data_IF_252660652554
#
_entry.id   IF_252660652554
#
_cell.length_a   1.000
_cell.length_b   1.000
_cell.length_c   1.000
_cell.angle_alpha   90.00
_cell.angle_beta   90.00
_cell.angle_gamma   90.00
#
_symmetry.space_group_name_H-M   'P 1'
#
loop_
_entity.id
_entity.type
_entity.pdbx_description
1 polymer ?
#
# COMPACT_ATOMS: atom_id res chain seq x y z
N UNK A 1 68.55 -17.05 -11.73
CA UNK A 1 68.38 -15.80 -11.42
C UNK A 1 67.25 -15.10 -11.89
N UNK A 2 66.17 -15.57 -10.66
CA UNK A 2 64.99 -15.24 -10.44
C UNK A 2 64.65 -13.49 -11.30
N UNK A 3 63.24 -13.25 -11.69
CA UNK A 3 62.78 -12.32 -11.48
C UNK A 3 61.56 -12.26 -12.58
N UNK A 4 60.56 -12.89 -12.35
CA UNK A 4 58.77 -12.85 -12.68
C UNK A 4 57.98 -11.63 -12.30
N UNK A 5 57.66 -10.66 -12.57
CA UNK A 5 55.95 -10.22 -12.25
C UNK A 5 55.20 -9.27 -12.99
N UNK A 6 54.45 -9.16 -13.37
CA UNK A 6 53.14 -8.39 -13.67
C UNK A 6 51.90 -8.63 -12.73
N UNK A 7 51.03 -7.57 -13.23
CA UNK A 7 49.63 -7.48 -12.94
C UNK A 7 49.42 -6.88 -11.17
N UNK A 8 48.24 -6.35 -10.80
CA UNK A 8 47.19 -5.88 -11.38
C UNK A 8 46.88 -4.78 -10.71
N UNK A 9 45.22 -4.28 -11.50
CA UNK A 9 44.78 -3.20 -11.02
C UNK A 9 43.59 -3.48 -9.60
N UNK A 10 43.39 -2.70 -8.65
CA UNK A 10 42.38 -3.02 -7.08
C UNK A 10 41.01 -2.54 -7.73
N UNK A 11 40.06 -3.32 -7.57
CA UNK A 11 38.70 -3.39 -7.22
C UNK A 11 38.34 -3.35 -6.33
N UNK A 12 37.16 -2.46 -5.75
CA UNK A 12 36.48 -2.89 -4.20
C UNK A 12 35.89 -3.58 -3.76
N UNK A 13 36.14 -4.84 -2.85
CA UNK A 13 35.63 -5.87 -2.23
C UNK A 13 34.42 -4.85 -1.15
N UNK A 14 32.69 -5.40 -1.72
CA UNK A 14 31.64 -5.65 -0.90
C UNK A 14 32.21 -6.59 0.58
N UNK A 15 31.29 -6.08 1.43
CA UNK A 15 31.68 -7.49 2.56
C UNK A 15 30.98 -8.62 2.66
N UNK A 16 31.40 -9.44 2.20
CA UNK A 16 30.53 -11.03 2.69
C UNK A 16 30.24 -10.93 4.23
N UNK A 17 29.21 -11.17 4.74
CA UNK A 17 28.30 -11.31 6.02
C UNK A 17 28.52 -12.43 6.26
N UNK A 18 28.66 -13.44 7.80
CA UNK A 18 29.04 -14.42 8.24
C UNK A 18 27.45 -14.76 8.76
N UNK A 19 26.90 -16.11 8.45
CA UNK A 19 26.17 -16.86 9.58
C UNK A 19 26.58 -17.05 10.63
N UNK A 20 25.66 -17.03 11.59
CA UNK A 20 25.78 -18.06 12.87
C UNK A 20 24.85 -19.60 12.52
N UNK A 21 25.77 -20.86 12.87
CA UNK A 21 24.98 -21.66 12.94
C UNK A 21 23.64 -22.40 14.01
N UNK A 22 23.10 -23.09 13.91
CA UNK A 22 21.91 -23.07 14.80
C UNK A 22 22.22 -24.73 15.97
N UNK A 23 21.86 -24.56 17.38
CA UNK A 23 21.26 -25.60 17.57
C UNK A 23 20.33 -25.19 18.65
N UNK A 24 19.60 -25.69 18.92
CA UNK A 24 18.59 -26.77 19.91
C UNK A 24 17.13 -27.06 20.01
N UNK A 25 16.90 -28.66 19.84
CA UNK A 25 15.51 -28.73 20.03
C UNK A 25 14.61 -28.47 20.86
N UNK A 26 13.03 -28.72 20.57
CA UNK A 26 12.39 -29.91 21.43
C UNK A 26 10.76 -29.89 21.34
N UNK A 27 10.40 -30.57 21.41
CA UNK A 27 8.84 -31.00 20.69
C UNK A 27 7.85 -30.66 21.83
N UNK A 28 6.55 -29.66 21.64
CA UNK A 28 5.39 -30.89 22.14
C UNK A 28 4.37 -30.95 21.24
N UNK A 29 3.36 -31.79 21.12
CA UNK A 29 2.46 -32.60 20.60
C UNK A 29 0.77 -32.48 21.03
N UNK A 30 -0.10 -31.76 20.50
CA UNK A 30 -1.46 -32.03 20.69
C UNK A 30 -2.46 -32.32 21.79
N UNK A 31 -3.14 -31.05 21.99
CA UNK A 31 -4.72 -31.00 22.09
C UNK A 31 -5.37 -30.20 21.78
N UNK A 32 -6.76 -29.64 21.86
CA UNK A 32 -7.82 -30.88 21.41
C UNK A 32 -8.87 -30.52 21.15
N UNK A 33 -10.21 -30.77 20.16
CA UNK A 33 -11.41 -30.08 19.67
C UNK A 33 -12.03 -29.40 20.87
N UNK A 34 -13.16 -28.41 20.19
CA UNK A 34 -14.26 -27.78 20.20
C UNK A 34 -14.76 -27.51 21.30
N UNK A 35 -15.54 -26.24 21.25
CA UNK A 35 -16.81 -25.78 21.77
C UNK A 35 -17.64 -25.01 20.83
N UNK A 36 -18.51 -25.53 20.57
CA UNK A 36 -19.29 -24.81 19.10
C UNK A 36 -20.82 -23.86 19.57
N UNK A 37 -20.95 -22.91 18.99
CA UNK A 37 -22.84 -22.49 19.06
C UNK A 37 -22.80 -21.05 20.11
N UNK A 38 -23.20 -20.18 19.56
CA UNK A 38 -24.49 -19.20 19.71
C UNK A 38 -23.96 -18.12 18.62
N UNK A 39 -24.67 -17.41 17.54
CA UNK A 39 -25.77 -17.10 18.61
C UNK A 39 -26.91 -16.67 17.11
N UNK A 40 -27.91 -17.60 16.79
CA UNK A 40 -28.97 -17.08 15.69
C UNK A 40 -30.09 -16.94 16.75
N UNK A 41 -30.94 -15.84 16.81
CA UNK A 41 -32.08 -15.86 17.34
C UNK A 41 -32.32 -14.30 17.78
N UNK A 42 -32.50 -13.00 16.80
CA UNK A 42 -33.48 -11.98 17.00
C UNK A 42 -33.89 -11.74 15.84
N UNK A 43 -35.16 -10.99 15.89
CA UNK A 43 -36.39 -10.35 14.86
C UNK A 43 -36.89 -10.92 13.84
N UNK A 44 -37.89 -11.93 14.19
CA UNK A 44 -39.42 -11.71 13.56
C UNK A 44 -40.40 -11.16 13.94
N UNK A 45 -41.24 -10.68 13.11
CA UNK A 45 -42.78 -10.24 13.73
C UNK A 45 -42.45 -8.49 13.43
N UNK A 46 -43.03 -7.55 12.46
CA UNK A 46 -44.41 -8.22 11.29
C UNK A 46 -44.63 -6.79 10.55
N UNK A 47 -45.39 -6.55 9.51
CA UNK A 47 -46.11 -7.36 8.34
C UNK A 47 -46.48 -6.18 7.74
N UNK A 48 -46.32 -7.21 6.70
CA UNK A 48 -47.18 -6.57 5.35
C UNK A 48 -47.10 -5.46 3.81
N UNK A 49 -46.66 -6.77 2.62
CA UNK A 49 -48.04 -6.94 1.29
C UNK A 49 -47.29 -8.02 0.48
N UNK A 50 -48.50 -8.24 0.30
CA UNK A 50 -48.63 -9.58 -0.45
C UNK A 50 -49.11 -9.69 -2.26
N UNK A 51 -48.79 -10.33 -2.68
CA UNK A 51 -49.78 -10.53 -4.12
C UNK A 51 -49.22 -10.00 -5.59
N UNK A 52 -48.54 -10.56 -6.32
CA UNK A 52 -49.13 -11.72 -7.20
C UNK A 52 -47.66 -12.29 -8.04
N UNK A 53 -47.36 -13.57 -8.11
CA UNK A 53 -47.70 -14.59 -9.30
C UNK A 53 -47.69 -14.39 -10.24
N UNK A 54 -46.56 -15.09 -11.15
CA UNK A 54 -47.05 -15.82 -12.52
C UNK A 54 -46.08 -16.93 -12.74
N UNK A 55 -46.47 -17.95 -12.89
CA UNK A 55 -45.57 -19.14 -13.17
C UNK A 55 -45.24 -19.22 -14.61
N UNK A 56 -44.35 -19.66 -15.39
CA UNK A 56 -44.47 -20.85 -16.69
C UNK A 56 -42.97 -21.73 -16.67
N UNK A 57 -43.59 -22.59 -16.58
CA UNK A 57 -42.10 -24.29 -16.88
C UNK A 57 -41.26 -23.87 -17.87
N UNK A 58 -40.75 -24.70 -18.28
CA UNK A 58 -39.90 -25.11 -19.15
C UNK A 58 -38.60 -25.57 -19.15
N UNK A 59 -38.43 -27.02 -19.55
CA UNK A 59 -37.23 -27.83 -19.16
C UNK A 59 -36.17 -28.13 -20.61
N UNK A 60 -35.16 -27.78 -20.81
CA UNK A 60 -34.98 -29.35 -21.67
C UNK A 60 -33.35 -29.21 -20.93
N UNK A 61 -32.76 -30.68 -20.97
CA UNK A 61 -31.27 -31.18 -21.20
C UNK A 61 -30.54 -30.84 -22.43
N UNK A 62 -29.44 -31.05 -22.11
CA UNK A 62 -28.47 -31.44 -23.38
C UNK A 62 -27.20 -31.02 -24.05
N UNK A 63 -26.38 -31.22 -23.97
CA UNK A 63 -25.08 -31.29 -24.40
C UNK A 63 -24.25 -30.77 -25.15
N UNK A 64 -22.80 -30.08 -24.57
CA UNK A 64 -21.75 -29.69 -25.45
C UNK A 64 -21.67 -29.71 -26.62
N UNK A 65 -20.70 -28.03 -26.72
CA UNK A 65 -19.80 -27.95 -27.55
C UNK A 65 -19.29 -25.93 -26.95
N UNK A 66 -17.56 -25.96 -27.14
CA UNK A 66 -17.17 -24.78 -27.17
C UNK A 66 -17.01 -24.67 -28.83
N UNK A 67 -17.13 -23.37 -29.03
CA UNK A 67 -16.44 -22.14 -28.86
C UNK A 67 -16.49 -20.47 -28.80
N UNK A 68 -16.05 -20.08 -28.35
CA UNK A 68 -15.90 -18.06 -28.14
C UNK A 68 -15.19 -17.57 -27.58
N UNK A 69 -14.10 -17.01 -28.25
CA UNK A 69 -13.13 -15.68 -28.23
C UNK A 69 -14.19 -14.87 -27.85
N UNK A 70 -14.33 -14.17 -26.61
CA UNK A 70 -14.65 -13.07 -26.44
C UNK A 70 -13.60 -11.59 -26.88
N UNK A 71 -14.05 -11.11 -27.87
CA UNK A 71 -13.44 -9.49 -27.50
C UNK A 71 -13.71 -9.10 -26.40
N UNK A 72 -12.41 -8.79 -25.31
CA UNK A 72 -12.60 -8.18 -23.96
C UNK A 72 -11.82 -6.52 -25.01
N UNK A 73 -13.27 -5.39 -25.23
CA UNK A 73 -12.89 -4.16 -25.36
C UNK A 73 -12.47 -3.21 -24.06
N UNK A 74 -11.01 -2.59 -24.32
CA UNK A 74 -10.66 -2.15 -23.92
C UNK A 74 -11.39 -0.90 -23.00
N UNK A 75 -10.57 -1.72 -20.95
CA UNK A 75 -10.88 -0.96 -20.44
C UNK A 75 -9.87 -0.11 -20.23
N UNK A 76 -9.98 1.25 -19.91
CA UNK A 76 -8.71 2.29 -19.54
C UNK A 76 -8.04 1.55 -18.97
N UNK A 77 -6.40 1.79 -18.87
CA UNK A 77 -5.27 2.03 -18.62
C UNK A 77 -5.01 2.78 -17.39
N UNK A 78 -5.85 3.39 -17.26
CA UNK A 78 -5.04 4.75 -16.18
C UNK A 78 -5.20 4.73 -15.01
N UNK A 79 -5.20 3.59 -14.56
CA UNK A 79 -5.40 3.30 -12.64
C UNK A 79 -4.09 2.67 -12.03
N UNK A 80 -3.30 2.95 -12.71
CA UNK A 80 -1.69 1.62 -11.84
C UNK A 80 -1.00 3.27 -11.48
N UNK A 81 -0.39 4.15 -11.58
CA UNK A 81 0.54 4.83 -11.24
C UNK A 81 -0.40 5.72 -10.41
N UNK A 82 -1.20 5.59 -10.35
CA UNK A 82 -2.59 6.47 -9.59
C UNK A 82 -2.78 6.07 -8.33
N UNK A 83 -2.00 4.64 -7.50
CA UNK A 83 -1.86 4.45 -6.50
C UNK A 83 -0.96 4.90 -5.78
N UNK A 84 -0.16 5.62 -6.06
CA UNK A 84 1.00 6.45 -5.23
C UNK A 84 0.70 7.62 -5.59
N UNK A 85 -0.06 7.99 -6.95
CA UNK A 85 -0.66 9.16 -7.49
C UNK A 85 -1.68 9.97 -6.79
N UNK A 86 -2.71 9.17 -6.29
CA UNK A 86 -4.10 9.23 -5.54
C UNK A 86 -3.47 9.41 -4.55
N UNK A 87 -2.88 9.03 -3.39
CA UNK A 87 -2.54 9.04 -2.35
C UNK A 87 -1.87 10.71 -2.37
N UNK A 88 -1.07 11.22 -2.76
CA UNK A 88 -0.30 12.22 -3.42
C UNK A 88 -0.97 13.45 -4.21
N UNK A 89 -2.43 13.27 -4.26
CA UNK A 89 -2.89 14.16 -4.87
C UNK A 89 -3.97 14.57 -3.67
N UNK A 90 -3.79 16.20 -3.06
CA UNK A 90 -4.73 16.74 -2.41
C UNK A 90 -6.11 16.20 -2.57
N UNK A 91 -7.23 16.47 -1.50
CA UNK A 91 -8.57 16.63 -2.20
C UNK A 91 -8.83 18.04 -2.25
N UNK A 92 -8.43 19.07 -3.17
CA UNK A 92 -8.21 20.31 -3.73
C UNK A 92 -9.77 20.23 -3.97
N UNK A 93 -10.94 19.55 -3.86
CA UNK A 93 -12.15 19.46 -4.16
C UNK A 93 -12.71 20.84 -3.12
N UNK A 94 -11.91 21.11 -1.87
CA UNK A 94 -12.82 21.74 -0.66
C UNK A 94 -12.06 23.12 -0.68
N UNK A 95 -10.89 23.61 -1.60
CA UNK A 95 -10.30 24.70 -1.63
C UNK A 95 -11.18 26.08 -3.11
N UNK A 96 -11.75 25.13 -4.16
CA UNK A 96 -12.04 25.68 -5.40
C UNK A 96 -13.61 25.90 -4.97
N UNK A 97 -14.16 25.73 -4.33
CA UNK A 97 -15.60 25.73 -4.06
C UNK A 97 -15.63 27.14 -3.21
N UNK A 98 -14.84 27.21 -1.99
CA UNK A 98 -14.95 28.67 -1.59
C UNK A 98 -14.07 29.81 -2.50
N UNK A 99 -13.75 29.63 -3.84
CA UNK A 99 -12.75 30.94 -4.49
C UNK A 99 -13.96 31.16 -6.04
N UNK A 100 -14.48 30.53 -6.00
CA UNK A 100 -15.39 30.87 -6.91
C UNK A 100 -16.81 31.69 -6.39
N UNK A 101 -17.05 31.71 -5.55
CA UNK A 101 -18.09 32.09 -4.66
C UNK A 101 -17.87 34.10 -4.84
N UNK A 102 -16.63 34.33 -5.14
CA UNK A 102 -15.69 35.74 -5.01
C UNK A 102 -15.56 36.46 -5.90
N UNK A 103 -15.89 35.62 -7.53
CA UNK A 103 -15.51 36.32 -8.81
C UNK A 103 -16.88 37.04 -9.44
N UNK A 104 -17.74 37.55 -8.41
CA UNK A 104 -18.61 38.02 -9.53
C UNK A 104 -19.28 39.16 -8.93
N UNK A 105 -18.33 40.49 -8.15
CA UNK A 105 -18.83 41.85 -7.57
C UNK A 105 -17.59 42.60 -8.09
N UNK A 106 -17.68 42.97 -9.81
CA UNK A 106 -16.52 44.22 -9.68
C UNK A 106 -17.13 45.67 -9.79
N UNK A 107 -17.05 46.21 -8.87
CA UNK A 107 -17.56 47.82 -8.62
C UNK A 107 -18.16 48.04 -7.70
N UNK A 108 -17.87 47.45 -6.26
CA UNK A 108 -18.70 48.84 -4.95
C UNK A 108 -17.55 48.95 -3.95
N UNK A 109 -16.07 49.71 -4.21
CA UNK A 109 -15.26 50.32 -2.70
C UNK A 109 -15.79 51.31 -2.15
N UNK A 110 -16.59 50.81 -1.35
CA UNK A 110 -17.16 51.38 -0.39
C UNK A 110 -17.01 50.38 0.67
N UNK A 111 -16.36 51.01 2.11
CA UNK A 111 -15.86 51.03 3.32
C UNK A 111 -17.58 49.80 4.43
N UNK A 112 -17.44 48.86 3.89
CA UNK A 112 -18.23 47.57 4.55
C UNK A 112 -17.57 47.08 5.63
N UNK A 113 -17.41 47.45 7.04
CA UNK A 113 -16.56 46.15 7.64
C UNK A 113 -17.05 44.98 7.88
N UNK A 114 -15.98 43.99 8.03
CA UNK A 114 -16.37 42.79 7.90
C UNK A 114 -17.34 42.68 8.75
N UNK A 115 -18.45 42.47 8.86
CA UNK A 115 -19.65 41.71 10.00
C UNK A 115 -19.65 40.34 9.66
N UNK A 116 -18.59 39.67 10.44
CA UNK A 116 -18.65 38.41 10.61
C UNK A 116 -19.46 37.96 11.06
N UNK A 117 -20.78 37.51 10.29
CA UNK A 117 -21.83 36.23 11.03
C UNK A 117 -21.74 36.04 12.18
N UNK A 118 -22.00 35.39 13.41
CA UNK A 118 -21.63 34.60 14.10
C UNK A 118 -22.19 33.34 13.55
N UNK A 119 -23.22 33.43 13.02
CA UNK A 119 -23.91 31.87 12.43
C UNK A 119 -23.08 31.03 11.39
N UNK A 120 -22.62 32.20 10.81
CA UNK A 120 -21.59 31.46 9.51
C UNK A 120 -20.51 30.44 10.17
N UNK A 121 -20.08 31.49 11.28
CA UNK A 121 -18.12 30.62 11.58
C UNK A 121 -18.92 29.20 12.10
N UNK A 122 -19.78 29.38 13.46
CA UNK A 122 -20.70 27.97 13.64
C UNK A 122 -20.96 26.78 12.69
N UNK A 123 -21.32 27.49 11.54
CA UNK A 123 -21.47 25.90 10.57
C UNK A 123 -20.52 25.51 10.05
N UNK A 124 -19.00 26.06 9.86
CA UNK A 124 -17.90 25.27 9.49
C UNK A 124 -17.82 24.81 10.31
N UNK A 125 -17.48 24.86 11.61
CA UNK A 125 -17.04 24.41 12.74
C UNK A 125 -17.53 22.99 13.01
N UNK A 126 -19.10 23.33 12.97
CA UNK A 126 -19.94 21.66 13.00
C UNK A 126 -19.81 20.43 12.21
N UNK A 127 -19.51 21.40 10.50
CA UNK A 127 -19.23 20.49 9.25
C UNK A 127 -18.28 19.67 9.90
N UNK A 128 -16.81 20.46 9.47
CA UNK A 128 -15.78 19.66 10.25
C UNK A 128 -15.79 18.43 11.19
N UNK A 129 -17.00 19.09 12.70
CA UNK A 129 -17.02 18.02 13.84
C UNK A 129 -17.16 16.77 13.05
N UNK A 130 -18.32 17.03 12.28
CA UNK A 130 -19.49 15.98 11.98
C UNK A 130 -18.16 14.85 10.83
N UNK A 131 -17.97 15.38 10.00
CA UNK A 131 -17.02 14.68 9.09
C UNK A 131 -16.25 13.92 9.93
N UNK A 132 -15.10 14.32 10.91
CA UNK A 132 -14.37 14.11 11.80
C UNK A 132 -15.10 12.63 12.70
N UNK A 133 -16.18 12.68 12.87
CA UNK A 133 -16.55 11.57 13.86
C UNK A 133 -17.10 10.64 12.67
N UNK A 134 -17.44 11.21 11.55
CA UNK A 134 -17.93 9.77 10.45
C UNK A 134 -16.44 8.82 9.85
N UNK A 135 -15.93 10.18 9.59
CA UNK A 135 -14.30 9.44 9.27
C UNK A 135 -13.71 8.54 10.58
N UNK A 136 -14.01 8.73 11.78
CA UNK A 136 -13.38 7.82 12.93
C UNK A 136 -14.20 6.96 13.11
N UNK A 137 -15.69 6.81 12.94
CA UNK A 137 -16.43 6.05 13.26
C UNK A 137 -16.10 4.78 12.19
N UNK A 138 -15.47 5.19 11.30
CA UNK A 138 -15.53 3.94 9.99
C UNK A 138 -13.88 3.76 10.30
N UNK A 139 -12.84 4.43 10.31
CA UNK A 139 -11.51 3.89 10.60
C UNK A 139 -10.85 4.83 12.00
N UNK A 140 -11.49 3.64 12.85
CA UNK A 140 -11.18 4.20 14.60
C UNK A 140 -9.76 3.98 14.85
N UNK A 141 -8.91 3.17 14.39
CA UNK A 141 -7.45 3.68 14.63
C UNK A 141 -6.70 4.45 13.48
N UNK A 142 -7.11 5.05 12.68
CA UNK A 142 -6.79 5.98 11.88
C UNK A 142 -6.51 7.22 12.67
N UNK A 143 -7.82 7.37 13.50
CA UNK A 143 -7.90 8.79 14.60
C UNK A 143 -6.97 8.13 15.92
N UNK A 144 -6.06 7.33 16.25
CA UNK A 144 -5.38 7.48 17.56
C UNK A 144 -3.76 7.04 16.53
N UNK A 145 -2.78 7.07 17.59
CA UNK A 145 -1.63 7.35 18.26
C UNK A 145 -1.06 5.88 16.67
N UNK A 146 -0.28 5.06 16.46
CA UNK A 146 0.58 6.35 15.90
C UNK A 146 0.08 7.09 14.57
N UNK A 147 -0.85 6.45 13.42
CA UNK A 147 -1.98 7.23 12.99
C UNK A 147 -2.38 8.94 12.77
N UNK A 148 -2.86 9.08 13.75
CA UNK A 148 -3.95 10.89 14.26
C UNK A 148 -4.26 11.14 13.27
N UNK A 149 -5.08 10.83 12.43
CA UNK A 149 -5.09 10.93 10.84
C UNK A 149 -6.06 12.86 10.94
N UNK A 150 -6.11 12.78 12.23
CA UNK A 150 -7.13 13.84 12.44
C UNK A 150 -6.42 15.45 12.78
N UNK A 151 -5.22 15.18 12.91
CA UNK A 151 -4.15 15.89 13.33
C UNK A 151 -3.10 16.34 11.94
N UNK A 152 -3.54 16.05 11.12
CA UNK A 152 -2.58 16.56 9.58
C UNK A 152 -3.40 17.73 9.23
N UNK A 153 -2.38 18.59 9.25
CA UNK A 153 -3.03 20.07 8.60
C UNK A 153 -2.40 20.37 7.35
N UNK A 154 -2.60 21.42 7.02
CA UNK A 154 -1.67 21.64 5.48
C UNK A 154 -0.58 21.99 5.39
N UNK A 155 -0.04 22.42 6.89
CA UNK A 155 1.00 22.70 6.73
C UNK A 155 2.78 21.30 6.98
N UNK A 156 1.47 20.00 7.21
CA UNK A 156 2.40 18.82 7.04
C UNK A 156 2.39 18.41 5.90
N UNK A 157 1.30 18.70 4.72
CA UNK A 157 0.93 18.43 3.57
C UNK A 157 1.96 18.98 2.77
N UNK A 158 2.12 20.43 3.24
CA UNK A 158 2.90 21.52 2.10
C UNK A 158 4.35 20.96 2.70
N UNK A 159 4.57 20.00 3.97
CA UNK A 159 6.04 19.82 4.10
C UNK A 159 6.42 18.63 3.40
N UNK A 160 5.16 17.87 3.51
CA UNK A 160 5.62 16.18 2.73
C UNK A 160 6.20 16.73 1.11
N UNK A 161 5.53 18.04 0.96
CA UNK A 161 5.85 18.12 -0.73
C UNK A 161 7.25 18.48 -1.08
N UNK A 162 7.72 19.43 -0.19
CA UNK A 162 9.17 20.53 0.04
C UNK A 162 10.06 19.17 0.66
N UNK A 163 9.49 18.86 1.63
CA UNK A 163 10.44 17.86 2.26
C UNK A 163 10.87 16.32 1.71
N UNK A 164 9.81 15.96 1.79
CA UNK A 164 9.60 14.32 1.56
C UNK A 164 8.63 14.11 2.94
N UNK A 165 8.31 12.59 2.88
CA UNK A 165 7.28 12.05 3.41
C UNK A 165 7.84 11.80 4.70
N UNK A 166 9.37 11.28 5.22
CA UNK A 166 9.78 11.00 6.02
C UNK A 166 10.97 11.86 6.26
N UNK A 167 10.58 12.94 6.33
CA UNK A 167 12.10 14.65 6.37
C UNK A 167 12.51 14.68 7.95
N UNK A 168 11.92 14.34 8.99
CA UNK A 168 12.62 13.90 10.17
C UNK A 168 13.85 12.63 10.62
N UNK A 169 13.60 11.97 9.33
CA UNK A 169 14.18 10.72 9.46
C UNK A 169 13.51 9.61 9.76
N UNK A 170 12.28 9.78 10.02
CA UNK A 170 11.47 8.95 10.72
C UNK A 170 10.49 8.04 9.71
N UNK A 171 9.99 6.97 9.33
CA UNK A 171 8.65 6.57 8.89
C UNK A 171 7.49 7.40 9.35
N UNK A 172 6.78 7.67 8.29
CA UNK A 172 5.57 8.63 8.72
C UNK A 172 4.50 7.82 8.46
N UNK A 173 3.85 6.73 9.41
CA UNK A 173 2.57 6.43 9.50
C UNK A 173 1.28 7.39 8.86
N UNK A 174 1.62 8.70 8.97
CA UNK A 174 0.34 9.36 8.67
C UNK A 174 0.00 9.74 7.81
N UNK A 175 1.14 8.77 6.85
CA UNK A 175 0.84 9.18 5.04
C UNK A 175 -0.14 7.92 4.67
N UNK A 176 -0.75 7.47 5.39
CA UNK A 176 -1.96 6.41 5.02
C UNK A 176 -2.64 6.90 5.31
N UNK A 177 -3.19 8.13 5.82
CA UNK A 177 -4.41 8.95 6.02
C UNK A 177 -5.21 9.38 5.12
N UNK A 178 -4.37 9.07 4.02
CA UNK A 178 -4.84 9.87 2.15
C UNK A 178 -5.24 8.11 1.78
N UNK A 179 -5.20 7.29 2.20
CA UNK A 179 -5.61 6.04 1.76
C UNK A 179 -5.96 4.85 2.51
N UNK A 180 -7.33 5.35 2.79
CA UNK A 180 -8.29 4.41 3.80
C UNK A 180 -8.50 3.19 3.34
N UNK A 181 -8.89 2.75 2.32
CA UNK A 181 -8.68 1.39 1.26
C UNK A 181 -7.70 0.26 2.45
N UNK A 182 -6.08 0.98 2.94
CA UNK A 182 -5.53 0.16 3.17
C UNK A 182 -5.46 0.16 4.95
N UNK A 183 -6.63 0.60 5.50
CA UNK A 183 -6.68 0.88 7.14
C UNK A 183 -6.96 -0.70 7.56
N UNK A 184 -7.65 -1.70 7.03
CA UNK A 184 -7.29 -2.77 7.32
C UNK A 184 -5.87 -3.64 7.21
N UNK A 185 -4.56 -3.60 6.45
CA UNK A 185 -3.62 -3.93 6.26
C UNK A 185 -2.76 -3.32 7.16
N UNK A 186 -3.06 -2.01 7.04
CA UNK A 186 -1.95 -1.41 8.08
C UNK A 186 -1.90 -0.95 9.29
N UNK A 187 -3.21 -1.13 10.22
CA UNK A 187 -3.48 -1.15 11.02
C UNK A 187 -3.15 -2.77 11.85
N UNK A 188 -3.22 -3.58 11.01
CA UNK A 188 -2.47 -4.85 11.63
C UNK A 188 -0.95 -5.01 11.45
N UNK A 189 -0.38 -4.33 10.11
CA UNK A 189 0.99 -4.31 10.17
C UNK A 189 1.40 -3.23 11.27
N UNK A 190 1.18 -2.27 11.35
CA UNK A 190 1.92 -1.34 12.52
C UNK A 190 1.06 -1.59 14.29
N UNK A 191 0.65 -2.70 14.42
CA UNK A 191 0.31 -4.02 15.49
C UNK A 191 1.34 -4.68 15.49
N UNK A 192 2.34 -5.05 14.58
CA UNK A 192 3.44 -6.21 14.85
C UNK A 192 2.68 -7.42 13.97
N UNK A 193 1.62 -7.65 13.60
CA UNK A 193 1.10 -8.67 13.75
C UNK A 193 0.95 -8.60 11.68
N UNK A 194 2.42 -8.92 11.83
CA UNK A 194 2.79 -8.84 10.13
C UNK A 194 2.33 -10.04 9.54
N UNK A 195 2.56 -11.48 9.90
CA UNK A 195 1.65 -12.71 9.20
C UNK A 195 0.48 -12.44 8.85
N UNK A 196 -0.96 -11.67 9.31
CA UNK A 196 -2.07 -11.71 9.32
C UNK A 196 -2.29 -10.05 8.27
N UNK A 197 -1.15 -9.68 8.47
CA UNK A 197 -1.45 -8.04 7.23
C UNK A 197 -1.06 -8.98 6.13
N UNK A 198 0.06 -9.70 6.24
CA UNK A 198 0.36 -9.90 4.77
C UNK A 198 -0.61 -10.83 4.08
N UNK A 199 -0.92 -11.43 4.72
CA UNK A 199 -2.15 -12.87 4.02
C UNK A 199 -3.21 -11.69 3.99
N UNK A 200 -3.94 -10.84 4.94
CA UNK A 200 -4.81 -10.08 4.61
C UNK A 200 -4.37 -9.19 2.55
N UNK A 201 -3.35 -9.08 2.91
CA UNK A 201 -3.14 -8.06 2.04
C UNK A 201 -3.01 -8.35 0.22
N UNK A 202 -2.29 -9.67 0.68
CA UNK A 202 -2.86 -10.46 -0.25
C UNK A 202 -4.27 -11.53 -1.16
N UNK A 203 -5.21 -11.44 -0.14
CA UNK A 203 -6.69 -11.52 -0.22
C UNK A 203 -7.19 -10.24 -0.76
N UNK A 204 -7.23 -9.55 -0.22
CA UNK A 204 -7.79 -7.91 -0.91
C UNK A 204 -6.90 -8.02 -2.55
N UNK A 205 -5.89 -7.89 -2.84
CA UNK A 205 -5.14 -7.98 -3.89
C UNK A 205 -6.17 -9.33 -5.05
N UNK A 206 -6.15 -10.15 -4.08
CA UNK A 206 -6.50 -11.56 -5.62
C UNK A 206 -8.41 -11.35 -5.37
N UNK A 207 -8.72 -10.64 -4.65
CA UNK A 207 -10.16 -10.23 -4.83
C UNK A 207 -10.74 -8.99 -5.37
N UNK A 208 -9.41 -8.38 -5.95
CA UNK A 208 -9.40 -7.54 -7.05
C UNK A 208 -9.69 -5.99 -6.78
N UNK A 209 -9.74 -5.82 -5.06
CA UNK A 209 -9.62 -4.39 -4.63
C UNK A 209 -8.49 -3.54 -4.96
N UNK A 210 -7.83 -3.47 -5.25
CA UNK A 210 -6.39 -2.79 -5.91
C UNK A 210 -6.64 -2.87 -7.36
N UNK A 211 -7.64 -3.43 -7.83
CA UNK A 211 -7.12 -3.34 -9.47
C UNK A 211 -6.56 -4.90 -10.06
N UNK A 212 -7.01 -5.12 -11.27
CA UNK A 212 -6.85 -6.31 -11.64
C UNK A 212 -5.39 -7.05 -11.75
N UNK A 213 -4.50 -5.47 -12.20
CA UNK A 213 -2.70 -5.60 -12.49
C UNK A 213 -2.04 -6.04 -11.29
N UNK A 214 -2.37 -6.09 -9.92
CA UNK A 214 -2.00 -5.43 -8.78
C UNK A 214 -1.54 -6.86 -8.28
N UNK A 215 -2.08 -7.78 -8.37
CA UNK A 215 -1.48 -9.27 -8.30
C UNK A 215 -0.32 -9.76 -9.24
N UNK A 216 -0.12 -9.54 -10.43
CA UNK A 216 1.08 -9.38 -11.09
C UNK A 216 2.01 -8.60 -10.53
N UNK A 217 1.96 -7.34 -10.51
CA UNK A 217 2.38 -6.24 -9.43
C UNK A 217 3.04 -6.71 -8.43
N UNK A 218 2.61 -7.08 -7.34
CA UNK A 218 2.81 -7.64 -6.22
C UNK A 218 3.74 -8.60 -6.71
N UNK A 219 3.24 -9.97 -7.06
CA UNK A 219 4.08 -11.11 -7.74
C UNK A 219 5.48 -10.56 -8.07
N UNK A 220 5.60 -9.79 -9.30
CA UNK A 220 6.86 -9.85 -9.76
C UNK A 220 7.58 -8.98 -8.62
N UNK A 221 7.19 -7.66 -8.22
CA UNK A 221 7.65 -6.62 -6.73
C UNK A 221 7.91 -8.04 -5.57
N UNK A 222 8.05 -8.96 -5.23
CA UNK A 222 8.57 -9.57 -4.16
C UNK A 222 9.24 -10.51 -4.89
N UNK A 223 9.88 -10.96 -5.90
CA UNK A 223 11.00 -11.43 -6.32
C UNK A 223 12.04 -10.89 -6.89
N UNK A 224 11.51 -9.50 -7.99
CA UNK A 224 12.67 -8.19 -7.64
C UNK A 224 13.86 -7.78 -6.95
N UNK A 225 12.55 -7.66 -5.81
CA UNK A 225 13.07 -7.09 -4.67
C UNK A 225 13.90 -8.01 -4.10
N UNK A 226 14.11 -9.20 -4.03
CA UNK A 226 14.41 -10.01 -3.07
C UNK A 226 13.58 -10.71 -1.68
N UNK A 227 12.73 -10.11 -1.66
CA UNK A 227 11.55 -10.41 -0.31
C UNK A 227 11.54 -12.20 0.38
N UNK A 228 11.50 -12.53 -1.13
CA UNK A 228 11.41 -13.82 -1.38
C UNK A 228 12.66 -14.54 -0.48
N UNK A 229 13.68 -13.93 -0.26
CA UNK A 229 14.80 -14.70 0.84
C UNK A 229 15.37 -13.80 1.64
N UNK A 230 14.72 -12.32 2.07
CA UNK A 230 15.24 -11.87 3.24
C UNK A 230 14.95 -12.21 4.28
N UNK A 231 16.27 -12.93 5.13
CA UNK A 231 15.95 -13.51 6.39
C UNK A 231 16.03 -12.31 7.18
N UNK A 232 16.49 -11.28 7.34
CA UNK A 232 16.51 -9.79 8.24
C UNK A 232 15.21 -9.94 8.55
N UNK A 233 14.25 -9.80 7.69
CA UNK A 233 12.80 -9.39 7.95
C UNK A 233 12.49 -10.78 8.89
N UNK A 234 11.21 -10.82 10.15
CA UNK A 234 10.91 -11.68 10.38
C UNK A 234 9.67 -11.36 11.07
N UNK A 235 8.99 -12.16 11.70
CA UNK A 235 7.19 -12.47 12.52
C UNK A 235 7.10 -10.65 13.78
N UNK A 236 8.71 -10.97 14.19
CA UNK A 236 8.87 -9.83 15.57
C UNK A 236 9.57 -8.50 14.84
N UNK A 237 9.87 -8.06 13.51
CA UNK A 237 10.46 -7.49 12.98
C UNK A 237 9.60 -6.14 13.18
N UNK A 238 10.01 -4.81 13.92
CA UNK A 238 9.33 -3.97 13.97
C UNK A 238 9.91 -2.75 13.30
N UNK A 239 8.84 -1.41 13.40
CA UNK A 239 9.47 -0.41 12.43
C UNK A 239 10.63 0.13 12.64
N UNK A 240 11.27 0.71 13.91
CA UNK A 240 12.26 0.54 14.18
C UNK A 240 13.36 -0.40 13.79
N UNK A 241 13.18 -1.67 13.82
CA UNK A 241 14.60 -2.34 12.85
C UNK A 241 14.20 -2.24 11.36
N UNK A 242 13.01 -2.04 10.38
CA UNK A 242 13.13 -1.42 9.43
C UNK A 242 13.87 -0.10 8.83
N UNK A 243 14.07 0.80 10.06
CA UNK A 243 14.61 2.54 9.87
C UNK A 243 16.06 1.64 9.03
N UNK A 244 16.44 0.63 9.90
CA UNK A 244 18.36 0.15 9.74
C UNK A 244 18.11 -0.35 8.75
N UNK A 245 17.58 -1.10 7.95
CA UNK A 245 17.17 -1.99 7.06
C UNK A 245 17.19 -1.50 5.49
N UNK A 246 16.26 -0.07 5.53
CA UNK A 246 16.15 1.15 4.95
C UNK A 246 17.62 2.03 4.25
N UNK A 247 18.26 1.93 5.87
CA UNK A 247 19.44 2.95 5.98
C UNK A 247 20.54 2.19 4.76
N UNK A 248 20.58 0.97 5.29
CA UNK A 248 21.33 -0.44 4.16
C UNK A 248 21.49 -0.28 3.40
N UNK A 249 19.92 -0.38 2.83
CA UNK A 249 19.49 -0.21 1.63
C UNK A 249 19.32 0.58 0.25
N UNK A 250 18.83 1.59 0.76
CA UNK A 250 19.24 2.75 0.38
C UNK A 250 19.92 4.25 0.43
N UNK A 251 20.23 4.44 1.88
CA UNK A 251 20.56 5.09 2.55
C UNK A 251 19.77 6.58 3.10
N UNK A 252 19.63 6.94 4.24
CA UNK A 252 18.77 7.81 4.70
C UNK A 252 18.05 8.83 4.08
N UNK A 253 19.53 9.26 3.02
CA UNK A 253 18.52 10.71 2.15
C UNK A 253 17.44 10.13 1.20
N UNK A 254 17.74 8.87 0.76
CA UNK A 254 16.61 8.56 -0.12
C UNK A 254 15.52 8.47 -0.26
N UNK A 255 15.13 7.45 0.95
CA UNK A 255 14.06 6.97 1.56
C UNK A 255 13.51 8.18 2.51
N UNK A 256 13.87 8.65 3.31
CA UNK A 256 13.39 10.24 3.56
C UNK A 256 12.88 11.21 3.23
N UNK A 257 13.81 11.27 1.85
CA UNK A 257 12.91 12.60 1.14
C UNK A 257 12.10 12.16 0.07
N UNK A 258 11.87 11.02 -0.57
CA UNK A 258 10.56 10.27 -0.97
C UNK A 258 9.38 11.04 -1.26
N UNK A 259 9.09 11.32 -2.05
CA UNK A 259 7.66 12.25 -2.30
C UNK A 259 8.09 13.80 -2.40
N UNK A 260 9.12 14.15 -2.36
CA UNK A 260 9.73 15.65 -2.34
C UNK A 260 9.55 15.83 -4.09
N UNK A 261 9.15 17.24 -4.18
CA UNK A 261 9.45 17.34 -5.76
C UNK A 261 10.45 17.30 -6.45
N UNK A 262 11.73 17.67 -5.64
CA UNK A 262 13.02 17.72 -6.07
C UNK A 262 13.93 16.47 -5.90
N UNK A 263 13.21 14.96 -5.86
CA UNK A 263 13.88 13.56 -5.99
C UNK A 263 13.82 13.71 -6.99
N UNK A 264 15.10 12.91 -7.16
CA UNK A 264 15.26 12.04 -8.15
C UNK A 264 14.96 11.40 -8.91
N UNK A 265 14.36 11.41 -10.10
CA UNK A 265 13.46 11.30 -10.96
C UNK A 265 13.18 9.40 -11.38
N UNK A 266 14.06 9.14 -10.89
CA UNK A 266 14.41 7.25 -10.49
C UNK A 266 13.46 7.21 -9.57
N UNK A 267 13.33 7.69 -8.07
CA UNK A 267 12.98 7.57 -7.23
C UNK A 267 11.61 8.20 -7.14
N UNK A 268 10.68 8.96 -7.95
CA UNK A 268 9.30 9.21 -8.24
C UNK A 268 8.43 8.19 -8.70
N UNK A 269 7.58 7.88 -8.05
CA UNK A 269 6.60 6.86 -8.52
C UNK A 269 5.74 7.40 -10.37
N UNK A 270 5.86 6.32 -11.08
CA UNK A 270 5.11 7.16 -12.51
C UNK A 270 6.60 7.15 -13.47
N UNK A 271 7.58 7.56 -13.12
CA UNK A 271 8.66 8.44 -13.46
C UNK A 271 9.46 7.07 -14.80
N UNK A 272 9.44 5.35 -14.49
CA UNK A 272 9.07 4.59 -15.57
C UNK A 272 7.81 5.00 -16.04
N UNK A 273 8.14 4.87 -17.48
CA UNK A 273 6.67 5.41 -18.49
C UNK A 273 5.69 4.79 -18.12
N UNK A 274 4.29 5.07 -18.63
CA UNK A 274 3.69 4.07 -19.01
C UNK A 274 3.57 2.97 -19.21
N UNK A 275 4.60 2.57 -20.19
CA UNK A 275 5.18 1.08 -20.48
C UNK A 275 5.81 0.21 -18.93
N UNK A 276 5.32 0.99 -17.67
CA UNK A 276 6.03 0.45 -16.65
C UNK A 276 5.37 -0.98 -15.81
N UNK A 277 4.66 -1.29 -16.63
CA UNK A 277 3.75 -2.59 -15.73
C UNK A 277 2.99 -3.58 -17.02
N UNK A 278 3.63 -4.47 -17.55
CA UNK A 278 3.02 -5.11 -18.60
C UNK A 278 1.47 -5.76 -17.94
N UNK A 279 0.30 -5.48 -17.95
CA UNK A 279 -0.58 -6.63 -17.14
C UNK A 279 -0.37 -7.69 -17.21
N UNK A 280 0.66 -8.37 -18.20
CA UNK A 280 0.25 -9.97 -18.10
C UNK A 280 1.64 -10.28 -17.25
N UNK A 281 3.00 -9.77 -17.21
CA UNK A 281 4.12 -9.98 -16.51
C UNK A 281 4.61 -9.27 -15.34
N UNK A 282 3.53 -7.98 -14.82
CA UNK A 282 4.16 -6.88 -13.75
C UNK A 282 5.17 -6.51 -14.15
N UNK A 283 6.05 -6.16 -13.10
CA UNK A 283 7.51 -5.38 -13.35
C UNK A 283 8.40 -6.54 -13.58
N UNK A 284 9.47 -5.54 -14.30
CA UNK A 284 10.30 -6.44 -15.14
C UNK A 284 12.08 -6.05 -14.49
N UNK A 285 11.71 -5.01 -13.65
CA UNK A 285 13.36 -4.86 -13.23
C UNK A 285 12.75 -3.89 -11.45
N UNK A 286 14.54 -3.97 -11.12
CA UNK A 286 14.51 -2.95 -9.75
C UNK A 286 13.86 -1.49 -9.92
N UNK A 287 14.41 -0.74 -11.41
CA UNK A 287 14.02 0.82 -11.71
C UNK A 287 12.26 0.82 -11.43
N UNK A 288 11.52 -0.35 -11.64
CA UNK A 288 10.17 -0.41 -11.97
C UNK A 288 9.90 0.08 -10.38
N UNK A 289 10.37 -0.65 -9.66
CA UNK A 289 9.76 -1.53 -7.91
C UNK A 289 10.67 -0.35 -7.02
N UNK A 290 11.26 0.15 -7.62
CA UNK A 290 12.59 1.00 -6.24
C UNK A 290 11.87 2.37 -5.71
N UNK A 291 10.83 2.79 -6.59
CA UNK A 291 9.89 3.81 -5.92
C UNK A 291 8.99 3.37 -4.82
N UNK A 292 8.56 2.36 -5.06
CA UNK A 292 7.24 1.31 -3.95
C UNK A 292 8.28 1.25 -2.63
N UNK A 293 9.43 0.72 -3.08
CA UNK A 293 10.55 0.31 -1.32
C UNK A 293 11.10 1.92 -0.92
N UNK A 294 11.02 2.42 -1.61
CA UNK A 294 11.06 3.63 -0.88
C UNK A 294 9.90 4.70 -0.29
N UNK A 295 9.17 4.54 -0.70
CA UNK A 295 7.37 5.13 -0.37
C UNK A 295 7.73 3.82 1.05
N UNK A 296 7.95 2.46 0.55
CA UNK A 296 7.46 1.52 2.08
C UNK A 296 8.05 1.99 2.73
N UNK A 297 9.86 2.30 2.95
CA UNK A 297 10.49 2.68 3.72
C UNK A 297 10.14 4.24 4.61
N UNK A 298 9.71 5.32 4.14
CA UNK A 298 8.71 6.19 4.23
C UNK A 298 8.03 6.40 4.69
N UNK A 299 7.25 5.66 4.81
CA UNK A 299 5.29 4.80 5.24
C UNK A 299 5.65 4.04 6.40
N UNK A 300 6.56 3.00 6.40
CA UNK A 300 6.57 2.81 7.86
C UNK A 300 6.07 0.99 7.70
N UNK A 301 5.92 0.74 6.37
CA UNK A 301 5.41 -0.51 6.44
C UNK A 301 7.15 -1.25 5.54
N UNK A 302 7.60 -1.16 5.34
CA UNK A 302 8.57 -2.24 4.50
C UNK A 302 8.82 -3.80 4.97
N UNK A 303 8.59 -3.92 6.46
CA UNK A 303 8.19 -5.26 7.02
C UNK A 303 7.29 -6.45 6.68
N UNK A 304 6.04 -5.22 6.40
CA UNK A 304 4.99 -5.52 6.38
C UNK A 304 4.73 -6.37 4.30
N UNK A 305 5.76 -5.43 3.73
CA UNK A 305 5.53 -6.36 2.18
C UNK A 305 6.76 -6.95 2.47
N UNK A 306 7.92 -7.60 2.83
CA UNK A 306 8.34 -8.42 3.14
C UNK A 306 7.41 -9.71 3.50
N UNK A 307 6.62 -9.60 5.12
CA UNK A 307 6.10 -10.38 4.95
C UNK A 307 4.82 -11.10 4.39
N UNK A 308 4.54 -10.00 3.60
CA UNK A 308 3.50 -10.71 2.80
C UNK A 308 3.79 -11.20 1.44
N UNK A 309 5.19 -11.45 1.09
CA UNK A 309 5.87 -11.89 0.03
C UNK A 309 6.02 -13.24 0.75
N UNK A 310 7.20 -13.18 1.66
CA UNK A 310 7.29 -14.63 2.57
C UNK A 310 6.34 -15.84 2.70
N UNK A 311 4.78 -14.64 3.28
CA UNK A 311 3.30 -15.53 3.60
C UNK A 311 2.95 -15.97 2.03
N UNK A 312 2.95 -15.40 1.12
CA UNK A 312 2.06 -15.79 -0.01
C UNK A 312 2.77 -15.93 -1.39
N UNK A 313 2.80 -14.74 -2.12
CA UNK A 313 3.65 -14.70 -3.28
C UNK A 313 5.07 -15.75 -3.38
N UNK A 314 5.75 -15.93 -2.60
CA UNK A 314 7.00 -16.86 -2.55
C UNK A 314 6.32 -18.00 -2.26
N UNK A 315 5.48 -18.67 -1.88
CA UNK A 315 4.77 -19.94 -1.36
C UNK A 315 3.86 -20.53 -2.60
N UNK A 316 3.72 -19.54 -3.75
CA UNK A 316 2.43 -19.88 -5.03
C UNK A 316 3.42 -19.95 -5.96
N UNK A 317 3.50 -21.86 -6.55
CA UNK A 317 3.80 -21.96 -7.86
C UNK A 317 3.86 -21.37 -8.78
N UNK A 318 2.94 -21.18 -9.15
CA UNK A 318 2.38 -20.06 -10.30
C UNK A 318 3.59 -18.52 -10.80
N UNK A 319 3.52 -18.06 -9.35
CA UNK A 319 4.95 -16.44 -9.39
C UNK A 319 5.94 -17.60 -8.81
N UNK A 320 6.65 -18.20 -8.17
CA UNK A 320 7.81 -18.73 -8.08
C UNK A 320 8.06 -19.42 -9.38
N UNK A 321 7.56 -19.92 -10.27
CA UNK A 321 7.83 -20.46 -11.40
C UNK A 321 7.98 -19.60 -12.66
N UNK A 322 7.19 -18.40 -12.36
CA UNK A 322 7.57 -17.02 -13.49
C UNK A 322 8.18 -16.09 -12.90
N UNK A 323 8.25 -15.91 -11.80
CA UNK A 323 9.54 -14.91 -11.00
C UNK A 323 10.41 -15.13 -10.39
N UNK A 324 10.52 -16.25 -10.34
CA UNK A 324 11.65 -17.03 -9.59
C UNK A 324 13.23 -17.17 -10.01
N UNK A 325 13.13 -16.19 -11.52
CA UNK A 325 14.42 -16.26 -12.25
C UNK A 325 14.92 -14.96 -11.48
N UNK A 326 14.34 -14.09 -10.92
CA UNK A 326 14.55 -12.53 -10.69
C UNK A 326 15.51 -12.36 -9.80
N UNK A 327 15.27 -13.17 -8.36
CA UNK A 327 16.46 -13.61 -7.24
C UNK A 327 17.59 -14.05 -8.28
N UNK A 328 17.80 -14.86 -8.92
CA UNK A 328 18.95 -15.35 -9.25
C UNK A 328 19.57 -13.67 -10.23
N UNK A 329 18.64 -13.34 -11.12
CA UNK A 329 19.57 -11.82 -12.04
C UNK A 329 20.00 -11.18 -11.24
N UNK A 330 18.86 -11.00 -10.32
CA UNK A 330 19.38 -9.65 -9.18
C UNK A 330 20.24 -10.07 -8.06
N UNK A 331 21.27 -10.95 -8.04
CA UNK A 331 21.69 -11.59 -7.10
C UNK A 331 21.32 -11.70 -6.10
N UNK A 332 20.39 -11.86 -5.54
CA UNK A 332 19.80 -12.05 -3.80
C UNK A 332 19.81 -13.48 -3.92
N UNK A 333 20.34 -13.50 -2.71
CA UNK A 333 20.88 -15.10 -2.10
C UNK A 333 20.15 -14.69 -0.39
N UNK A 334 20.25 -15.80 0.05
CA UNK A 334 20.22 -16.11 1.73
C UNK A 334 21.09 -16.00 2.30
#
# INVERSE_FOLDING_TARGET
GEGAVAQAAGGPKHPLWRNPSPHVHSSMARSSRAVAAASHSYLRSAPGFCVLLAICHGAHAGHAAWPGVGHLDSVGSDDHVALLQQGARPQRRRAKAAASASRVTGGFRAQVGAVQDPALVNMAAYNETLERDIYCAAWPAFCKPPFNCMDVDEVTEKMVNDKGWAWDGKPNVQSWCSSPQYYEFITRCSAGKLVEAGQLQYELTKDGMFGGLTRESDGSYCFIEGHCVNDAVNESTTVEDTVHLCDERFGRKAWAQFGRMSAPPQDVPGWASEEAVDPRNGFTGQSQTRPFLLAACAMGNFHCDVMMCKETYCKIPYYVKKYGHFLKDNGWTK
#
